data_IF_452685454485
#
_entry.id   IF_452685454485
#
_cell.length_a   1.000
_cell.length_b   1.000
_cell.length_c   1.000
_cell.angle_alpha   90.00
_cell.angle_beta   90.00
_cell.angle_gamma   90.00
#
_symmetry.space_group_name_H-M   'P 1'
#
loop_
_entity.id
_entity.type
_entity.pdbx_description
1 polymer ?
#
# COMPACT_ATOMS: atom_id res chain seq x y z
N UNK A 1 -5.76 14.80 -14.26
CA UNK A 1 -4.81 14.06 -12.95
C UNK A 1 -3.20 13.43 -13.10
N UNK A 2 -2.70 13.20 -12.12
CA UNK A 2 -1.65 12.62 -12.10
C UNK A 2 -1.24 11.41 -11.89
N UNK A 3 -0.51 10.75 -12.57
CA UNK A 3 -0.29 9.61 -12.51
C UNK A 3 1.21 9.29 -12.55
N UNK A 4 1.33 8.04 -11.51
CA UNK A 4 3.22 7.31 -11.57
C UNK A 4 3.42 7.43 -13.35
N UNK A 5 4.99 7.82 -13.10
CA UNK A 5 5.96 7.47 -14.41
C UNK A 5 7.40 6.85 -14.11
N UNK A 6 7.89 7.01 -13.13
CA UNK A 6 9.06 6.16 -12.60
C UNK A 6 9.25 6.58 -11.16
N UNK A 7 10.42 5.71 -10.78
CA UNK A 7 11.17 6.22 -10.01
C UNK A 7 12.87 6.35 -9.73
N UNK A 8 13.24 7.16 -8.92
CA UNK A 8 14.90 7.12 -9.07
C UNK A 8 15.59 6.21 -9.05
N UNK A 9 14.84 5.06 -8.21
CA UNK A 9 15.24 3.39 -8.05
C UNK A 9 16.39 3.29 -6.57
N UNK A 10 16.01 4.37 -5.93
CA UNK A 10 16.55 4.26 -4.48
C UNK A 10 15.80 3.54 -3.45
N UNK A 11 16.45 2.96 -2.76
CA UNK A 11 15.31 2.21 -1.35
C UNK A 11 14.56 3.13 -1.09
N UNK A 12 13.35 2.75 -0.56
CA UNK A 12 12.46 3.61 0.74
C UNK A 12 12.82 3.58 1.61
N UNK A 13 12.73 4.77 2.73
CA UNK A 13 12.90 5.05 4.18
C UNK A 13 12.01 5.93 4.04
N UNK A 14 11.05 4.73 5.37
CA UNK A 14 10.09 4.89 6.40
C UNK A 14 10.20 6.06 7.00
N UNK A 15 9.89 7.43 6.39
CA UNK A 15 10.02 8.75 7.98
C UNK A 15 9.27 8.72 9.01
N UNK A 16 8.38 7.96 9.46
CA UNK A 16 8.00 7.68 10.29
C UNK A 16 8.90 7.01 11.21
N UNK A 17 9.94 5.82 10.93
CA UNK A 17 10.93 5.14 11.63
C UNK A 17 11.94 6.52 11.88
N UNK A 18 12.60 7.27 11.18
CA UNK A 18 13.29 8.41 11.20
C UNK A 18 12.89 9.46 12.47
N UNK A 19 11.43 9.47 12.96
CA UNK A 19 10.93 9.58 13.70
C UNK A 19 11.31 9.89 14.82
N UNK A 20 10.82 8.23 14.96
CA UNK A 20 10.81 7.23 16.09
C UNK A 20 12.41 7.47 17.04
N UNK A 21 13.45 7.07 15.55
CA UNK A 21 15.29 7.05 15.63
C UNK A 21 15.54 8.43 16.84
N UNK A 22 14.96 9.56 16.08
CA UNK A 22 15.10 11.06 16.63
C UNK A 22 14.60 11.50 18.07
N UNK A 23 13.75 10.62 18.33
CA UNK A 23 13.12 10.30 20.20
C UNK A 23 11.71 11.84 19.57
N UNK A 24 11.03 11.86 18.11
CA UNK A 24 10.02 12.92 17.54
C UNK A 24 8.86 12.69 17.77
N UNK A 25 8.60 11.36 17.77
CA UNK A 25 7.07 10.32 17.94
C UNK A 25 7.73 9.17 18.65
N UNK A 26 6.66 8.03 19.59
CA UNK A 26 6.94 7.58 20.06
C UNK A 26 6.39 6.60 19.08
N UNK A 27 6.65 4.80 19.53
CA UNK A 27 6.28 3.87 18.21
C UNK A 27 4.49 4.22 17.79
N UNK A 28 4.04 4.23 18.73
CA UNK A 28 2.48 3.67 19.17
C UNK A 28 1.62 4.87 18.48
N UNK A 29 2.04 5.90 18.62
CA UNK A 29 1.89 7.37 18.16
C UNK A 29 2.00 7.59 16.16
N UNK A 30 2.74 6.72 15.50
CA UNK A 30 3.02 6.58 14.79
C UNK A 30 1.58 6.65 13.40
N UNK A 31 1.51 7.85 13.04
CA UNK A 31 0.38 7.70 12.03
C UNK A 31 0.45 8.13 10.48
N UNK A 32 0.02 8.84 9.64
CA UNK A 32 0.22 9.99 9.02
C UNK A 32 0.10 10.81 9.25
N UNK A 33 -1.10 11.50 10.09
CA UNK A 33 -1.83 12.19 10.90
C UNK A 33 -1.02 13.19 11.69
N UNK A 34 -0.13 11.92 12.62
CA UNK A 34 0.94 12.55 13.71
C UNK A 34 1.99 13.09 12.50
N UNK A 35 2.82 12.99 11.63
CA UNK A 35 3.94 12.69 10.91
C UNK A 35 3.81 14.12 10.06
N UNK A 36 2.63 14.60 10.03
CA UNK A 36 1.72 15.38 9.49
C UNK A 36 2.16 16.81 10.36
N UNK A 37 1.50 16.66 11.23
CA UNK A 37 1.38 17.28 12.09
C UNK A 37 2.69 17.90 12.69
N UNK A 38 3.55 16.74 12.90
CA UNK A 38 5.06 17.17 13.19
C UNK A 38 5.87 18.20 12.29
N UNK A 39 5.83 17.70 11.16
CA UNK A 39 6.10 18.41 9.46
C UNK A 39 5.65 20.13 9.51
N UNK A 40 4.25 19.97 9.66
CA UNK A 40 3.51 21.39 9.88
C UNK A 40 4.27 22.54 11.14
N UNK A 41 4.81 21.54 12.22
CA UNK A 41 5.36 22.36 13.46
C UNK A 41 7.16 22.30 13.35
N UNK A 42 7.71 21.44 12.85
CA UNK A 42 9.21 21.73 12.65
C UNK A 42 9.68 23.08 11.65
N UNK A 43 10.57 23.16 12.39
CA UNK A 43 11.52 24.26 10.99
C UNK A 43 11.68 23.53 9.88
N UNK A 44 11.67 24.38 9.04
CA UNK A 44 12.38 24.32 7.90
C UNK A 44 13.17 23.33 7.19
N UNK A 45 14.70 23.41 8.43
CA UNK A 45 15.39 22.41 8.36
C UNK A 45 15.53 20.93 8.86
N UNK A 46 14.71 21.09 9.83
CA UNK A 46 14.58 19.64 10.42
C UNK A 46 13.01 18.70 9.44
N UNK A 47 12.38 19.98 8.84
CA UNK A 47 11.33 18.87 7.80
C UNK A 47 11.94 18.09 7.01
N UNK A 48 12.93 19.23 5.96
CA UNK A 48 13.95 18.75 5.19
C UNK A 48 14.52 17.79 5.55
N UNK A 49 15.57 17.80 6.48
CA UNK A 49 16.23 16.94 6.70
C UNK A 49 15.42 15.34 6.66
N UNK A 50 14.58 15.29 7.15
CA UNK A 50 13.51 13.80 7.85
C UNK A 50 13.23 13.64 6.06
N UNK A 51 12.83 14.41 5.21
CA UNK A 51 11.85 14.29 4.42
C UNK A 51 12.93 13.95 3.43
N UNK A 52 14.81 14.00 3.25
CA UNK A 52 15.33 13.62 2.61
C UNK A 52 16.06 12.30 3.30
N UNK A 53 15.80 12.00 4.66
CA UNK A 53 16.47 10.83 5.50
C UNK A 53 15.74 9.38 3.92
N UNK A 54 14.73 10.20 3.32
CA UNK A 54 14.01 8.81 2.35
C UNK A 54 14.69 9.50 1.07
N UNK A 55 15.59 8.63 0.52
CA UNK A 55 15.86 9.01 -0.91
C UNK A 55 15.17 8.74 -2.31
N UNK A 56 14.44 7.94 -1.74
CA UNK A 56 13.21 7.41 -2.93
C UNK A 56 12.62 8.60 -3.24
N UNK A 57 12.38 8.53 -4.87
CA UNK A 57 11.45 9.82 -5.38
C UNK A 57 10.85 9.53 -6.48
N UNK A 58 9.42 9.94 -6.14
CA UNK A 58 8.61 9.67 -7.46
C UNK A 58 7.79 10.18 -8.36
N UNK A 59 8.21 10.04 -9.88
CA UNK A 59 8.39 10.82 -10.79
C UNK A 59 6.78 10.89 -11.01
N UNK A 60 5.83 11.57 -11.75
CA UNK A 60 4.48 11.55 -12.02
C UNK A 60 4.62 12.53 -13.27
N UNK A 61 3.33 11.58 -14.14
CA UNK A 61 2.98 12.28 -15.17
C UNK A 61 1.84 13.16 -15.30
N UNK A 62 1.06 14.14 -16.16
CA UNK A 62 -0.26 14.52 -16.29
C UNK A 62 -0.63 13.02 -17.07
N UNK A 63 -2.35 12.62 -16.77
CA UNK A 63 -3.17 12.19 -16.99
C UNK A 63 -4.59 12.77 -17.80
N UNK A 64 -4.43 12.78 -19.06
CA UNK A 64 -5.67 13.82 -19.63
C UNK A 64 -6.80 12.91 -19.82
N UNK A 65 -6.28 11.64 -20.34
CA UNK A 65 -7.71 10.72 -20.92
C UNK A 65 -7.21 9.41 -20.29
N UNK A 66 -7.96 9.32 -19.24
CA UNK A 66 -8.24 8.08 -18.27
C UNK A 66 -9.58 7.55 -19.28
N UNK A 67 -9.53 6.62 -19.95
CA UNK A 67 -10.83 5.56 -20.49
C UNK A 67 -11.95 5.46 -18.94
N UNK A 68 -11.38 5.24 -17.63
CA UNK A 68 -12.64 5.54 -16.86
C UNK A 68 -12.70 6.54 -15.89
N UNK A 69 -13.10 7.52 -15.92
CA UNK A 69 -12.44 8.61 -14.71
C UNK A 69 -13.06 8.12 -13.41
N UNK A 70 -14.10 7.64 -13.20
CA UNK A 70 -14.83 6.98 -12.01
C UNK A 70 -13.65 5.35 -11.29
N UNK A 71 -12.59 5.68 -12.20
CA UNK A 71 -11.91 4.63 -11.38
C UNK A 71 -10.43 5.37 -10.96
N UNK A 72 -10.19 4.37 -10.12
CA UNK A 72 -8.19 4.80 -9.61
C UNK A 72 -7.61 5.30 -10.71
N UNK A 73 -6.11 5.60 -10.08
CA UNK A 73 -5.13 6.09 -10.96
C UNK A 73 -4.53 4.69 -11.85
N UNK A 74 -4.03 4.24 -12.93
CA UNK A 74 -3.13 3.19 -13.31
C UNK A 74 -2.40 3.16 -12.49
N UNK A 75 -2.30 1.63 -11.72
CA UNK A 75 -1.32 0.96 -10.82
C UNK A 75 -0.14 0.47 -11.52
N UNK A 76 1.10 -0.52 -11.10
CA UNK A 76 1.74 -0.78 -11.64
C UNK A 76 1.65 -1.72 -12.30
N UNK A 77 0.56 -2.62 -12.69
CA UNK A 77 0.48 -3.52 -13.80
C UNK A 77 -0.19 -3.30 -15.14
N UNK A 78 -0.08 -1.98 -14.86
CA UNK A 78 -1.20 -0.90 -16.32
C UNK A 78 -2.25 -0.67 -16.66
N UNK A 79 -3.32 -0.95 -15.32
CA UNK A 79 -4.40 -1.32 -15.43
C UNK A 79 -5.12 -0.18 -14.43
N UNK A 80 -6.40 0.35 -14.88
CA UNK A 80 -6.46 1.25 -13.52
C UNK A 80 -7.13 0.77 -12.45
N UNK A 81 -7.02 1.33 -11.11
CA UNK A 81 -7.52 0.35 -10.24
C UNK A 81 -9.18 0.92 -9.88
N UNK A 82 -9.47 -0.37 -9.09
CA UNK A 82 -10.98 -0.24 -8.69
C UNK A 82 -11.47 -0.48 -7.25
N UNK A 83 -12.08 0.77 -6.81
CA UNK A 83 -11.72 0.85 -5.30
C UNK A 83 -12.34 -0.75 -4.49
N UNK A 84 -12.17 -1.27 -3.10
CA UNK A 84 -12.24 -2.25 -2.62
C UNK A 84 -11.91 -3.55 -3.63
N UNK A 85 -11.44 -3.30 -4.92
CA UNK A 85 -11.18 -4.49 -5.73
C UNK A 85 -9.83 -4.56 -5.93
N UNK A 86 -9.09 -3.63 -6.10
CA UNK A 86 -7.71 -3.51 -6.76
C UNK A 86 -6.49 -3.74 -5.03
N UNK A 87 -5.60 -4.60 -5.18
CA UNK A 87 -5.17 -5.19 -4.28
C UNK A 87 -3.57 -4.50 -4.58
N UNK A 88 -2.68 -3.82 -3.78
CA UNK A 88 -1.15 -3.64 -4.17
C UNK A 88 -0.64 -4.71 -3.46
N UNK A 89 0.47 -5.81 -3.81
CA UNK A 89 1.04 -6.76 -3.50
C UNK A 89 2.75 -6.81 -3.88
N UNK A 90 3.57 -7.64 -3.52
CA UNK A 90 4.93 -7.67 -3.89
C UNK A 90 4.96 -8.65 -5.10
N UNK A 91 5.25 -8.25 -6.37
CA UNK A 91 5.01 -9.13 -7.66
C UNK A 91 5.38 -10.07 -7.20
N UNK A 92 7.05 -10.05 -6.53
CA UNK A 92 8.31 -11.68 -6.31
C UNK A 92 7.16 -12.88 -5.86
N UNK A 93 5.94 -12.69 -5.27
CA UNK A 93 5.29 -13.11 -4.42
C UNK A 93 3.89 -13.86 -5.18
N UNK A 94 3.09 -12.81 -5.88
CA UNK A 94 1.90 -12.65 -6.29
C UNK A 94 1.99 -11.95 -7.46
N UNK A 95 1.72 -12.53 -8.78
CA UNK A 95 1.85 -12.14 -10.34
C UNK A 95 1.11 -11.22 -9.89
N UNK A 96 0.91 -10.37 -11.33
CA UNK A 96 -0.11 -9.12 -11.38
C UNK A 96 -1.26 -9.60 -12.08
N UNK A 97 -2.49 -9.66 -11.62
CA UNK A 97 -3.65 -9.76 -12.27
C UNK A 97 -4.49 -11.32 -11.58
N UNK A 98 -3.56 -11.73 -10.41
CA UNK A 98 -3.78 -13.03 -9.67
C UNK A 98 -4.99 -12.53 -8.92
N UNK A 99 -6.13 -13.29 -8.94
CA UNK A 99 -7.41 -13.24 -7.30
C UNK A 99 -6.51 -13.66 -6.52
N UNK A 100 -7.09 -12.91 -5.15
CA UNK A 100 -6.31 -13.11 -4.10
C UNK A 100 -7.61 -12.33 -3.07
N UNK A 101 -7.93 -13.60 -2.41
CA UNK A 101 -9.04 -13.55 -1.02
C UNK A 101 -8.23 -12.91 -0.21
N UNK A 102 -8.94 -12.04 0.38
CA UNK A 102 -8.19 -11.20 1.57
C UNK A 102 -9.63 -11.82 2.82
N UNK A 103 -9.44 -12.26 3.84
CA UNK A 103 -9.55 -12.16 5.14
C UNK A 103 -8.94 -11.43 6.22
N UNK A 104 -9.39 -10.71 6.78
CA UNK A 104 -9.69 -9.80 7.66
C UNK A 104 -10.44 -10.02 8.99
N UNK A 105 -10.26 -10.43 10.07
CA UNK A 105 -11.34 -10.62 11.24
C UNK A 105 -11.94 -9.27 11.63
N UNK A 106 -12.78 -9.28 11.96
CA UNK A 106 -13.20 -7.62 12.54
C UNK A 106 -12.98 -7.81 13.93
N UNK A 107 -13.10 -6.50 14.80
CA UNK A 107 -12.51 -6.36 15.90
C UNK A 107 -14.05 -5.32 16.49
N UNK A 108 -14.30 -6.12 17.59
CA UNK A 108 -16.02 -5.17 18.20
C UNK A 108 -15.75 -4.61 19.19
N UNK A 109 -14.27 -4.72 19.88
CA UNK A 109 -14.02 -3.70 20.91
C UNK A 109 -13.64 -2.10 19.57
N UNK A 110 -12.70 -2.11 18.99
CA UNK A 110 -12.77 -0.87 18.04
C UNK A 110 -13.83 -0.39 17.24
N UNK A 111 -15.22 -1.52 16.98
CA UNK A 111 -16.34 -1.40 15.82
C UNK A 111 -16.07 -1.84 14.04
N UNK A 112 -14.86 -2.64 14.30
CA UNK A 112 -14.19 -2.56 12.89
C UNK A 112 -15.01 -3.64 12.25
N UNK A 113 -15.60 -3.88 11.27
CA UNK A 113 -16.44 -5.02 10.44
C UNK A 113 -15.23 -6.01 9.72
N UNK A 114 -15.77 -7.12 9.87
CA UNK A 114 -14.65 -8.24 9.01
C UNK A 114 -14.74 -7.90 7.54
N UNK A 115 -13.17 -7.84 6.92
CA UNK A 115 -13.07 -7.84 5.72
C UNK A 115 -12.64 -9.42 5.48
N UNK A 116 -13.78 -9.60 4.15
CA UNK A 116 -13.96 -10.67 3.64
C UNK A 116 -13.93 -10.54 1.84
N UNK A 117 -13.68 -10.68 1.16
CA UNK A 117 -13.59 -10.25 -0.61
C UNK A 117 -12.54 -11.18 -1.07
N UNK A 118 -12.94 -11.06 -2.52
CA UNK A 118 -11.90 -11.10 -3.38
C UNK A 118 -11.51 -9.80 -4.16
N UNK A 119 -9.90 -9.57 -3.93
CA UNK A 119 -9.71 -8.32 -4.69
C UNK A 119 -8.38 -9.15 -6.07
N UNK A 120 -8.32 -8.29 -6.86
CA UNK A 120 -6.82 -8.41 -7.64
C UNK A 120 -5.97 -7.87 -7.42
N UNK A 121 -5.07 -8.87 -8.22
CA UNK A 121 -3.18 -7.75 -7.85
C UNK A 121 -3.34 -6.92 -8.93
N UNK A 122 -3.00 -5.60 -8.63
CA UNK A 122 -3.06 -4.44 -9.81
C UNK A 122 -2.21 -4.14 -9.80
N UNK A 123 -1.36 -3.57 -8.79
CA UNK A 123 -0.64 -2.53 -8.37
C UNK A 123 0.77 -3.04 -7.11
N UNK A 124 1.54 -2.21 -7.13
CA UNK A 124 2.60 -2.90 -6.12
C UNK A 124 3.01 -1.63 -5.29
N UNK A 125 3.58 -1.29 -4.17
CA UNK A 125 4.46 -0.34 -4.25
C UNK A 125 6.23 -0.56 -3.52
N UNK A 126 6.60 0.58 -2.70
CA UNK A 126 8.08 0.57 -2.19
C UNK A 126 7.97 0.15 -0.84
N UNK A 127 6.76 0.35 -0.01
CA UNK A 127 6.49 -0.56 1.37
C UNK A 127 5.73 -1.62 1.03
N UNK A 128 5.41 -2.35 0.27
CA UNK A 128 4.95 -3.40 0.09
C UNK A 128 6.05 -5.03 -0.52
N UNK A 129 6.08 -5.14 1.22
CA UNK A 129 7.22 -6.39 0.85
C UNK A 129 6.53 -7.69 1.11
N UNK A 130 7.71 -8.70 0.91
CA UNK A 130 7.10 -9.94 1.37
C UNK A 130 5.78 -10.83 0.99
N UNK A 131 5.33 -11.84 1.06
CA UNK A 131 4.35 -12.72 0.55
C UNK A 131 3.46 -12.31 1.90
N UNK A 132 3.32 -11.77 2.75
CA UNK A 132 2.07 -11.48 3.67
C UNK A 132 1.50 -10.56 4.31
N UNK A 133 1.97 -9.65 3.13
CA UNK A 133 1.73 -8.05 2.95
C UNK A 133 0.92 -7.73 1.51
N UNK A 134 0.09 -6.77 2.00
CA UNK A 134 -1.00 -6.05 1.35
C UNK A 134 -1.82 -5.20 1.35
N UNK A 135 -2.00 -4.15 0.47
CA UNK A 135 -2.64 -3.02 0.37
C UNK A 135 -4.22 -2.62 -0.09
N UNK A 136 -5.08 -2.21 0.30
CA UNK A 136 -6.70 -2.40 -0.53
C UNK A 136 -6.46 -1.17 -1.16
N UNK A 137 -6.70 -0.84 -2.27
CA UNK A 137 -7.04 0.18 -2.93
C UNK A 137 -8.92 0.52 -2.61
N UNK A 138 -8.97 1.45 -1.49
CA UNK A 138 -10.12 1.58 -0.90
C UNK A 138 -11.00 3.23 -1.58
N UNK A 139 -10.09 3.95 -3.01
CA UNK A 139 -10.77 4.65 -3.68
C UNK A 139 -9.71 6.11 -3.54
N UNK A 140 -10.38 7.11 -4.22
CA UNK A 140 -9.81 8.20 -4.41
C UNK A 140 -10.37 9.62 -3.44
N UNK A 141 -9.77 10.39 -3.02
CA UNK A 141 -10.53 12.05 -2.31
C UNK A 141 -10.20 11.46 -1.13
N UNK A 142 -10.81 12.63 -0.31
CA UNK A 142 -11.06 12.66 1.41
C UNK A 142 -11.30 11.64 2.30
N UNK A 143 -12.07 11.07 2.15
CA UNK A 143 -12.41 9.73 2.32
C UNK A 143 -11.83 8.65 2.70
N UNK A 144 -11.37 8.54 1.11
CA UNK A 144 -10.80 7.25 1.55
C UNK A 144 -9.02 7.80 2.12
N UNK A 145 -8.62 8.49 2.51
CA UNK A 145 -8.07 8.90 3.61
C UNK A 145 -8.20 8.59 4.84
N UNK A 146 -8.87 8.76 4.87
CA UNK A 146 -9.77 8.61 6.70
C UNK A 146 -10.19 6.47 7.09
N UNK A 147 -10.59 5.83 5.30
CA UNK A 147 -10.51 5.09 6.07
C UNK A 147 -9.09 4.06 5.66
N UNK A 148 -8.00 4.41 4.98
CA UNK A 148 -6.87 4.44 4.76
C UNK A 148 -5.69 4.26 5.74
N UNK A 149 -6.55 5.40 6.82
CA UNK A 149 -5.77 5.55 7.76
C UNK A 149 -5.87 4.67 9.17
N UNK A 150 -6.81 3.97 8.84
CA UNK A 150 -7.18 2.99 10.09
C UNK A 150 -7.06 1.55 9.73
N UNK A 151 -5.97 1.25 8.23
CA UNK A 151 -6.33 0.18 8.22
C UNK A 151 -4.40 -0.97 8.22
N UNK A 152 -4.21 -0.96 9.24
CA UNK A 152 -3.02 -2.09 9.90
C UNK A 152 -3.78 -3.34 10.66
N UNK A 153 -4.23 -4.52 9.96
CA UNK A 153 -4.88 -5.22 10.14
C UNK A 153 -4.05 -6.65 9.91
N UNK A 154 -4.11 -7.18 10.92
CA UNK A 154 -3.59 -8.57 10.44
C UNK A 154 -4.63 -9.50 9.95
N UNK A 155 -4.13 -10.45 8.96
CA UNK A 155 -5.52 -10.87 8.53
C UNK A 155 -4.28 -11.99 7.59
N UNK A 156 -5.42 -12.85 6.38
CA UNK A 156 -5.11 -13.83 5.66
C UNK A 156 -5.23 -13.44 4.37
N UNK A 157 -4.07 -14.04 3.75
CA UNK A 157 -4.08 -13.86 1.79
C UNK A 157 -4.11 -15.27 1.74
N UNK A 158 -5.24 -15.38 0.44
CA UNK A 158 -5.01 -16.54 -0.42
C UNK A 158 -5.01 -16.28 -1.83
N UNK A 159 -3.65 -16.94 -2.20
CA UNK A 159 -3.25 -16.61 -3.61
C UNK A 159 -4.54 -17.54 -4.39
N UNK A 160 -5.14 -17.53 -5.57
CA UNK A 160 -5.79 -18.22 -5.89
C UNK A 160 -5.47 -18.76 -7.44
N UNK A 161 -4.53 -19.39 -7.87
CA UNK A 161 -3.82 -19.83 -8.59
C UNK A 161 -4.39 -21.03 -9.00
N UNK A 162 -4.29 -21.06 -11.08
CA UNK A 162 -4.87 -21.65 -12.06
C UNK A 162 -4.50 -23.19 -11.46
N UNK A 163 -4.95 -24.27 -11.72
CA UNK A 163 -4.76 -25.52 -11.09
C UNK A 163 -3.72 -26.33 -12.02
N UNK A 164 -3.56 -26.13 -13.42
CA UNK A 164 -2.11 -26.34 -14.19
C UNK A 164 -0.77 -25.45 -13.55
N UNK A 165 -1.24 -24.44 -13.18
CA UNK A 165 0.10 -24.01 -12.45
C UNK A 165 0.98 -24.54 -11.14
N UNK A 166 -0.43 -24.42 -10.65
CA UNK A 166 -0.18 -25.46 -9.46
C UNK A 166 0.52 -26.53 -9.36
N UNK A 167 0.15 -27.37 -10.37
CA UNK A 167 1.22 -28.70 -10.47
C UNK A 167 2.68 -28.51 -11.12
N UNK A 168 2.80 -27.42 -10.79
CA UNK A 168 4.39 -27.06 -11.65
C UNK A 168 4.85 -26.79 -10.33
N UNK A 169 3.96 -25.97 -9.41
CA UNK A 169 4.82 -25.57 -8.24
C UNK A 169 5.28 -26.57 -7.12
N UNK A 170 6.28 -26.43 -6.29
CA UNK A 170 7.41 -26.90 -5.59
C UNK A 170 5.88 -27.70 -4.69
N UNK A 171 6.01 -28.10 -4.12
CA UNK A 171 5.29 -28.64 -2.88
C UNK A 171 5.70 -28.15 -1.94
N UNK A 172 4.63 -27.42 -1.12
CA UNK A 172 4.84 -26.21 -0.01
C UNK A 172 6.08 -27.24 0.80
N UNK A 173 6.91 -26.34 1.18
CA UNK A 173 8.10 -27.13 2.48
C UNK A 173 6.92 -27.08 3.61
N UNK A 174 6.97 -28.42 3.92
CA UNK A 174 6.03 -28.50 5.56
C UNK A 174 7.27 -28.10 6.22
N UNK A 175 7.15 -27.26 6.90
CA UNK A 175 7.94 -26.65 8.31
C UNK A 175 6.79 -26.05 9.01
#
# INVERSE_FOLDING_TARGET
RVGYDGANGQPYTAIGRVLIEKGALQREDVSMQSILAWLQNATDEEARAVREANQSYIFFRVLDDLPHPDLGPIGSAGVQLTAGRSLAVDPRYAAYGAPVWVSIPGDSATRKDPVRRLLIAQDSGGAIKNAVRADIFVGSGDLAGDVAGGFNERGELFLLTPAKIVERLPAPDAS
#
